data_IF_948151935784
#
_entry.id   IF_948151935784
#
_cell.length_a   1.000
_cell.length_b   1.000
_cell.length_c   1.000
_cell.angle_alpha   90.00
_cell.angle_beta   90.00
_cell.angle_gamma   90.00
#
_symmetry.space_group_name_H-M   'P 1'
#
loop_
_entity.id
_entity.type
_entity.pdbx_description
1 polymer ?
#
# COMPACT_ATOMS: atom_id res chain seq x y z
N UNK A 1 53.72 62.52 57.98
CA UNK A 1 54.36 61.23 57.94
C UNK A 1 53.91 60.39 56.90
N UNK A 2 54.82 60.01 55.65
CA UNK A 2 53.63 58.95 54.98
C UNK A 2 53.40 57.40 55.74
N UNK A 3 52.39 57.11 55.44
CA UNK A 3 51.85 55.87 55.87
C UNK A 3 52.83 54.96 55.61
N UNK A 4 53.66 53.98 56.13
CA UNK A 4 54.73 52.98 56.06
C UNK A 4 54.00 51.55 55.81
N UNK A 5 54.97 50.91 54.88
CA UNK A 5 54.46 49.90 54.30
C UNK A 5 53.65 48.85 55.09
N UNK A 6 52.26 48.30 55.48
CA UNK A 6 51.88 47.00 56.07
C UNK A 6 50.99 47.52 57.33
N UNK A 7 50.02 48.04 56.81
CA UNK A 7 48.69 48.20 57.72
C UNK A 7 47.76 47.09 57.94
N UNK A 8 47.49 46.23 58.54
CA UNK A 8 46.69 44.95 57.81
C UNK A 8 45.20 45.66 57.99
N UNK A 9 44.85 46.69 59.04
CA UNK A 9 43.06 47.33 58.82
C UNK A 9 43.08 47.68 57.23
N UNK A 10 44.21 48.60 56.49
CA UNK A 10 44.21 48.84 55.61
C UNK A 10 43.86 47.74 53.86
N UNK A 11 44.92 47.01 54.39
CA UNK A 11 44.74 45.93 53.84
C UNK A 11 43.49 44.44 53.99
N UNK A 12 43.03 44.55 54.69
CA UNK A 12 41.55 43.98 55.33
C UNK A 12 40.14 45.25 54.60
N UNK A 13 40.58 46.42 54.72
CA UNK A 13 39.81 47.20 54.33
C UNK A 13 39.40 47.25 52.47
N UNK A 14 40.68 46.87 51.97
CA UNK A 14 40.78 47.06 50.85
C UNK A 14 40.30 45.48 50.08
N UNK A 15 40.65 44.46 50.65
CA UNK A 15 40.09 43.02 50.57
C UNK A 15 38.11 43.14 50.73
N UNK A 16 37.62 44.40 51.45
CA UNK A 16 36.22 44.09 51.74
C UNK A 16 35.22 44.93 50.72
N UNK A 17 36.27 46.11 50.26
CA UNK A 17 35.52 46.24 49.04
C UNK A 17 35.95 46.17 47.81
N UNK A 18 36.79 45.01 47.53
CA UNK A 18 36.83 44.36 46.46
C UNK A 18 35.89 42.91 46.89
N UNK A 19 35.77 42.24 47.52
CA UNK A 19 34.89 41.14 47.93
C UNK A 19 33.06 42.00 47.56
N UNK A 20 32.81 43.21 47.66
CA UNK A 20 31.59 44.01 47.87
C UNK A 20 31.17 43.94 46.46
N UNK A 21 32.35 44.76 45.60
CA UNK A 21 32.66 44.67 43.89
C UNK A 21 32.01 43.63 43.59
N UNK A 22 32.93 42.35 43.93
CA UNK A 22 32.58 40.73 42.99
C UNK A 22 31.13 40.86 43.57
N UNK A 23 30.70 41.04 44.71
CA UNK A 23 29.27 40.62 45.14
C UNK A 23 28.23 40.97 44.27
N UNK A 24 28.27 42.38 44.07
CA UNK A 24 27.47 43.27 42.70
C UNK A 24 27.39 42.87 41.62
N UNK A 25 29.22 42.58 41.41
CA UNK A 25 29.06 41.76 39.82
C UNK A 25 28.40 40.47 39.62
N UNK A 26 28.66 39.86 40.59
CA UNK A 26 27.60 38.27 40.91
C UNK A 26 26.27 38.44 40.88
N UNK A 27 25.69 39.29 41.13
CA UNK A 27 24.27 39.79 41.36
C UNK A 27 24.01 40.25 40.08
N UNK A 28 24.38 41.14 39.19
CA UNK A 28 24.06 41.17 38.07
C UNK A 28 23.83 40.46 37.05
N UNK A 29 25.77 39.69 37.22
CA UNK A 29 25.18 38.11 36.10
C UNK A 29 24.25 37.30 36.04
N UNK A 30 23.84 37.03 37.67
CA UNK A 30 22.83 36.43 38.07
C UNK A 30 21.42 36.70 37.42
N UNK A 31 21.17 38.57 37.23
CA UNK A 31 19.87 38.93 36.96
C UNK A 31 20.10 38.77 35.24
N UNK A 32 21.50 38.85 34.83
CA UNK A 32 21.39 38.67 32.97
C UNK A 32 20.88 37.30 32.38
N UNK A 33 21.02 36.14 33.62
CA UNK A 33 21.24 34.43 33.00
C UNK A 33 19.51 34.43 33.27
N UNK A 34 18.89 35.18 34.62
CA UNK A 34 17.56 35.19 34.29
C UNK A 34 16.59 35.90 33.45
N UNK A 35 16.98 36.57 32.68
CA UNK A 35 16.67 37.47 31.93
C UNK A 35 16.65 36.30 30.18
N UNK A 36 18.03 35.77 30.33
CA UNK A 36 18.23 34.86 29.22
C UNK A 36 17.19 33.65 29.26
N UNK A 37 17.17 32.80 30.30
CA UNK A 37 16.28 31.89 31.05
C UNK A 37 14.84 32.22 30.42
N UNK A 38 14.36 33.91 31.04
CA UNK A 38 13.24 33.88 30.28
C UNK A 38 12.92 34.33 29.11
N UNK A 39 14.14 34.89 28.17
CA UNK A 39 13.68 34.64 26.66
C UNK A 39 13.79 33.41 26.11
N UNK A 40 14.49 32.59 26.62
CA UNK A 40 14.57 31.19 26.15
C UNK A 40 13.36 30.54 26.32
N UNK A 41 12.70 30.46 27.63
CA UNK A 41 11.33 30.11 27.80
C UNK A 41 10.56 30.47 26.33
N UNK A 42 10.51 31.63 26.60
CA UNK A 42 9.27 32.75 25.70
C UNK A 42 9.64 31.63 24.01
N UNK A 43 11.02 31.98 23.93
CA UNK A 43 11.31 30.53 22.24
C UNK A 43 10.92 29.71 22.09
N UNK A 44 10.60 28.91 23.48
CA UNK A 44 10.50 27.95 23.27
C UNK A 44 9.02 27.51 23.16
N UNK A 45 8.44 28.28 23.73
CA UNK A 45 6.64 28.50 23.68
C UNK A 45 6.44 28.42 22.31
N UNK A 46 7.06 29.48 21.63
CA UNK A 46 6.73 30.45 20.49
C UNK A 46 6.81 29.11 19.03
N UNK A 47 8.25 28.20 19.17
CA UNK A 47 8.42 26.87 18.80
C UNK A 47 7.32 25.85 18.79
N UNK A 48 6.74 25.76 19.99
CA UNK A 48 5.84 24.42 20.80
C UNK A 48 4.78 25.05 19.63
N UNK A 49 3.97 26.46 19.67
CA UNK A 49 2.87 26.62 19.18
C UNK A 49 2.89 26.40 17.57
N UNK A 50 4.21 26.96 16.93
CA UNK A 50 4.56 26.39 15.64
C UNK A 50 4.49 25.43 14.77
N UNK A 51 5.26 24.32 15.62
CA UNK A 51 5.33 22.77 15.63
C UNK A 51 3.67 22.74 15.61
N UNK A 52 2.91 23.00 16.37
CA UNK A 52 1.92 22.13 16.63
C UNK A 52 0.87 22.60 15.16
N UNK A 53 0.92 23.99 14.71
CA UNK A 53 0.26 24.60 14.12
C UNK A 53 0.52 23.92 12.52
N UNK A 54 1.39 23.51 12.54
CA UNK A 54 2.26 23.07 11.25
C UNK A 54 1.87 21.17 11.33
N UNK A 55 1.72 20.32 12.59
CA UNK A 55 1.38 19.27 12.62
C UNK A 55 -0.27 19.51 12.48
N UNK A 56 -1.17 20.49 12.97
CA UNK A 56 -2.56 20.53 12.64
C UNK A 56 -3.07 20.79 11.20
N UNK A 57 -2.05 22.00 10.57
CA UNK A 57 -1.91 21.97 8.98
C UNK A 57 -1.96 20.85 8.01
N UNK A 58 -1.03 20.14 8.75
CA UNK A 58 -0.60 18.35 8.33
C UNK A 58 -1.71 18.09 7.74
N UNK A 59 -2.12 17.60 9.17
CA UNK A 59 -3.34 16.72 9.45
C UNK A 59 -4.53 17.17 9.00
N UNK A 60 -4.93 18.41 8.50
CA UNK A 60 -5.90 18.89 7.98
C UNK A 60 -5.80 18.64 6.56
N UNK A 61 -4.47 18.99 5.23
CA UNK A 61 -4.34 18.62 4.15
C UNK A 61 -4.33 16.91 4.25
N UNK A 62 -3.51 16.26 5.37
CA UNK A 62 -3.99 14.70 5.29
C UNK A 62 -5.30 14.12 4.69
N UNK A 63 -6.54 14.71 5.53
CA UNK A 63 -7.66 14.90 5.72
C UNK A 63 -8.37 15.11 4.54
N UNK A 64 -7.80 16.27 3.55
CA UNK A 64 -8.11 16.82 2.48
C UNK A 64 -7.85 15.75 1.83
N UNK A 65 -7.15 15.25 1.47
CA UNK A 65 -6.28 14.03 0.87
C UNK A 65 -6.68 12.62 0.73
N UNK A 66 -7.34 12.49 2.24
CA UNK A 66 -8.19 11.06 2.48
C UNK A 66 -9.46 11.78 1.62
N UNK A 67 -9.85 12.28 1.71
CA UNK A 67 -12.14 12.89 1.18
C UNK A 67 -11.28 13.18 -0.31
N UNK A 68 -10.47 13.57 -0.76
CA UNK A 68 -10.18 13.59 -2.06
C UNK A 68 -9.63 12.64 -2.61
N UNK A 69 -10.50 11.09 -2.50
CA UNK A 69 -9.97 10.00 -3.03
C UNK A 69 -10.20 10.46 -4.37
N UNK A 70 -9.64 10.70 -4.70
CA UNK A 70 -9.07 10.43 -6.63
C UNK A 70 -9.66 9.11 -6.57
N UNK A 71 -11.14 8.49 -7.01
CA UNK A 71 -11.21 7.19 -6.88
C UNK A 71 -10.29 6.80 -8.55
N UNK A 72 -9.32 6.96 -8.78
CA UNK A 72 -9.09 6.10 -10.14
C UNK A 72 -9.57 5.30 -10.29
N UNK A 73 -10.23 5.32 -11.99
CA UNK A 73 -11.27 4.34 -12.57
C UNK A 73 -10.44 3.80 -13.30
N UNK A 74 -10.91 1.88 -13.86
CA UNK A 74 -10.49 1.90 -15.65
C UNK A 74 -11.31 2.26 -15.82
N UNK A 75 -11.04 2.16 -17.51
CA UNK A 75 -12.21 2.72 -18.52
C UNK A 75 -11.61 1.70 -19.52
N UNK A 76 -12.23 1.03 -20.79
CA UNK A 76 -11.98 0.21 -21.67
C UNK A 76 -11.70 0.79 -22.56
N UNK A 77 -11.41 0.50 -24.07
CA UNK A 77 -11.00 1.16 -25.04
C UNK A 77 -12.03 0.98 -26.28
N UNK A 78 -13.33 1.32 -26.28
CA UNK A 78 -14.62 1.89 -26.35
C UNK A 78 -14.43 3.40 -27.51
N UNK A 79 -14.86 3.15 -28.03
CA UNK A 79 -15.13 4.21 -28.61
C UNK A 79 -15.54 5.67 -27.85
N UNK A 80 -16.85 5.02 -26.83
CA UNK A 80 -17.62 5.85 -25.66
C UNK A 80 -16.80 4.72 -24.64
N UNK A 81 -15.93 5.16 -24.16
CA UNK A 81 -15.10 4.54 -22.88
C UNK A 81 -16.16 3.80 -21.94
N UNK A 82 -16.21 2.54 -21.22
CA UNK A 82 -16.90 1.97 -20.17
C UNK A 82 -16.06 1.82 -19.18
N UNK A 83 -16.89 2.34 -18.06
CA UNK A 83 -15.90 1.89 -16.62
C UNK A 83 -15.94 0.70 -16.79
N UNK A 84 -14.57 0.14 -16.64
CA UNK A 84 -14.45 -1.35 -16.07
C UNK A 84 -14.22 -1.73 -14.38
N UNK A 85 -13.81 -0.45 -13.68
CA UNK A 85 -14.09 -0.88 -12.03
C UNK A 85 -13.72 0.77 -11.76
N UNK A 86 -13.42 0.38 -10.01
CA UNK A 86 -12.10 1.38 -9.48
C UNK A 86 -10.72 0.28 -9.12
N UNK A 87 -10.02 1.28 -9.10
CA UNK A 87 -8.75 0.70 -8.42
C UNK A 87 -8.89 0.53 -7.11
N UNK A 88 -8.64 -0.66 -6.49
CA UNK A 88 -9.10 -1.09 -5.06
C UNK A 88 -7.45 -1.55 -4.55
N UNK A 89 -6.63 -1.30 -5.74
CA UNK A 89 -5.03 -1.69 -5.12
C UNK A 89 -3.68 -1.33 -6.19
N UNK A 90 -2.62 -1.42 -5.55
CA UNK A 90 -1.19 -1.05 -6.39
C UNK A 90 -0.27 -2.33 -6.09
N UNK A 91 -0.21 -3.19 -7.11
CA UNK A 91 0.85 -3.94 -6.36
C UNK A 91 2.34 -3.62 -6.57
N UNK A 92 2.92 -3.34 -4.94
CA UNK A 92 3.99 -2.84 -4.72
C UNK A 92 5.12 -2.65 -5.46
N UNK A 93 5.26 -3.50 -6.22
CA UNK A 93 7.09 -3.97 -7.18
C UNK A 93 6.36 -4.26 -7.92
N UNK A 94 5.86 -3.90 -8.93
CA UNK A 94 5.26 -4.03 -10.15
C UNK A 94 4.65 -2.57 -10.75
N UNK A 95 4.15 -1.91 -9.50
CA UNK A 95 3.29 -0.93 -9.33
C UNK A 95 1.95 -0.91 -10.42
N UNK A 96 1.56 -2.09 -10.66
CA UNK A 96 0.64 -2.45 -11.55
C UNK A 96 -0.79 -1.78 -10.44
N UNK A 97 -1.66 -1.26 -11.24
CA UNK A 97 -2.75 -1.12 -10.65
C UNK A 97 -3.46 -1.90 -10.64
N UNK A 98 -4.61 -2.39 -9.75
CA UNK A 98 -5.92 -3.61 -9.75
C UNK A 98 -6.82 -2.70 -9.58
N UNK A 99 -7.51 -3.48 -10.89
CA UNK A 99 -8.94 -2.69 -10.76
C UNK A 99 -10.15 -4.20 -10.01
N UNK A 100 -11.17 -3.59 -9.14
CA UNK A 100 -12.18 -4.16 -8.61
C UNK A 100 -13.42 -4.29 -9.64
N UNK A 101 -13.63 -5.93 -10.02
CA UNK A 101 -14.67 -6.27 -10.88
C UNK A 101 -15.76 -7.16 -10.31
N UNK A 102 -16.66 -6.99 -10.42
CA UNK A 102 -18.37 -8.22 -10.14
C UNK A 102 -18.66 -8.53 -11.73
N UNK A 103 -18.53 -9.77 -11.95
CA UNK A 103 -18.74 -10.31 -13.14
C UNK A 103 -19.79 -11.32 -12.39
N UNK A 104 -21.44 -11.71 -13.20
CA UNK A 104 -22.71 -12.55 -12.79
C UNK A 104 -21.40 -13.49 -13.86
N UNK A 105 -21.93 -15.12 -12.82
CA UNK A 105 -21.77 -16.10 -14.03
C UNK A 105 -23.13 -16.54 -14.75
N UNK A 106 -22.37 -16.70 -15.81
CA UNK A 106 -24.14 -16.75 -16.51
C UNK A 106 -25.21 -18.33 -16.16
N UNK A 107 -24.79 -19.01 -15.51
CA UNK A 107 -24.84 -20.27 -15.21
C UNK A 107 -25.80 -20.50 -13.77
N UNK A 108 -24.60 -19.81 -12.86
CA UNK A 108 -25.37 -20.15 -11.92
C UNK A 108 -26.33 -18.54 -11.17
N UNK A 109 -26.28 -17.45 -12.06
CA UNK A 109 -26.59 -16.47 -11.80
C UNK A 109 -26.11 -15.83 -10.41
N UNK A 110 -24.92 -16.04 -10.03
CA UNK A 110 -24.01 -15.82 -8.59
C UNK A 110 -23.01 -14.53 -9.15
N UNK A 111 -23.01 -13.73 -8.47
CA UNK A 111 -21.84 -12.59 -8.58
C UNK A 111 -20.86 -12.82 -7.87
N UNK A 112 -19.60 -12.69 -8.28
CA UNK A 112 -18.48 -13.04 -8.33
C UNK A 112 -17.62 -11.15 -8.38
N UNK A 113 -17.03 -11.25 -6.63
CA UNK A 113 -16.55 -9.89 -6.80
C UNK A 113 -14.82 -9.88 -6.76
N UNK A 114 -13.83 -9.63 -7.62
CA UNK A 114 -12.60 -9.76 -7.48
C UNK A 114 -11.87 -8.92 -7.76
N UNK A 115 -10.39 -8.36 -7.67
CA UNK A 115 -9.52 -7.59 -7.89
C UNK A 115 -8.23 -8.44 -9.51
N UNK A 116 -8.40 -8.12 -10.33
CA UNK A 116 -7.34 -7.89 -11.70
C UNK A 116 -6.74 -7.00 -11.87
N UNK A 117 -5.39 -7.28 -11.95
CA UNK A 117 -4.44 -6.54 -12.53
C UNK A 117 -4.50 -5.87 -13.65
N UNK A 118 -4.15 -4.79 -13.91
CA UNK A 118 -4.73 -3.51 -15.38
C UNK A 118 -3.10 -3.10 -16.19
N UNK A 119 -2.77 -4.31 -17.42
CA UNK A 119 -2.00 -3.95 -18.38
C UNK A 119 -3.00 -2.92 -19.18
N UNK A 120 -2.30 -2.25 -20.06
CA UNK A 120 -2.94 -1.43 -21.32
C UNK A 120 -3.47 -2.59 -22.09
N UNK A 121 -3.05 -3.80 -22.82
CA UNK A 121 -3.39 -4.67 -23.71
C UNK A 121 -4.30 -6.01 -22.80
N UNK A 122 -4.24 -6.08 -21.57
CA UNK A 122 -5.49 -6.85 -21.02
C UNK A 122 -5.31 -6.63 -19.41
N UNK A 123 -6.25 -7.19 -18.82
CA UNK A 123 -6.94 -7.63 -17.30
C UNK A 123 -5.85 -9.20 -17.13
N UNK A 124 -5.40 -9.22 -15.89
CA UNK A 124 -4.60 -10.39 -15.36
C UNK A 124 -4.88 -10.83 -14.11
N UNK A 125 -5.46 -11.94 -13.66
CA UNK A 125 -5.66 -12.22 -12.54
C UNK A 125 -4.56 -13.01 -11.58
N UNK A 126 -4.44 -13.86 -11.02
CA UNK A 126 -3.57 -15.02 -10.20
C UNK A 126 -3.16 -15.74 -11.39
N UNK A 127 -2.24 -16.30 -10.99
CA UNK A 127 -1.48 -17.66 -12.00
C UNK A 127 -2.45 -18.59 -11.65
N UNK A 128 -2.39 -19.15 -13.07
CA UNK A 128 -3.52 -21.18 -12.42
C UNK A 128 -2.60 -21.70 -12.37
N UNK A 129 -2.68 -22.24 -11.76
CA UNK A 129 -1.72 -23.44 -11.12
C UNK A 129 -2.44 -24.70 -10.76
N UNK A 130 -1.67 -25.91 -11.29
CA UNK A 130 -2.42 -27.43 -10.87
C UNK A 130 -2.12 -28.01 -10.34
N UNK A 131 -2.52 -29.20 -9.27
CA UNK A 131 -2.14 -30.07 -8.43
C UNK A 131 -1.30 -31.47 -8.96
N UNK A 132 -1.35 -31.89 -10.91
CA UNK A 132 -1.06 -32.24 -12.00
C UNK A 132 0.10 -31.71 -13.15
N UNK A 133 0.93 -32.87 -13.18
CA UNK A 133 1.92 -32.55 -14.40
C UNK A 133 0.90 -32.28 -15.63
N UNK A 134 1.43 -31.25 -16.75
CA UNK A 134 -0.01 -30.73 -17.44
C UNK A 134 -0.77 -29.87 -17.37
N UNK A 135 -0.85 -29.16 -18.23
CA UNK A 135 -2.37 -28.00 -18.12
C UNK A 135 -3.36 -28.70 -18.75
N UNK A 136 -3.75 -29.59 -19.06
CA UNK A 136 -4.55 -30.21 -19.28
C UNK A 136 -5.95 -30.09 -18.44
N UNK A 137 -7.14 -29.71 -19.14
CA UNK A 137 -8.27 -29.81 -18.21
C UNK A 137 -9.26 -31.25 -17.96
N UNK A 138 -8.42 -31.94 -17.02
CA UNK A 138 -9.58 -33.30 -16.80
C UNK A 138 -7.65 -34.10 -15.86
N UNK A 139 -6.83 -33.10 -15.47
CA UNK A 139 -5.76 -33.73 -14.75
C UNK A 139 -6.03 -33.12 -13.81
N UNK A 140 -5.72 -33.13 -12.43
CA UNK A 140 -5.14 -32.14 -11.46
C UNK A 140 -6.31 -31.19 -11.16
N UNK A 141 -6.41 -30.95 -9.38
CA UNK A 141 -6.98 -29.92 -9.13
C UNK A 141 -6.91 -28.29 -9.60
N UNK A 142 -7.45 -27.44 -10.23
CA UNK A 142 -6.98 -25.91 -10.38
C UNK A 142 -6.67 -25.22 -9.28
N UNK A 143 -5.81 -24.36 -8.76
CA UNK A 143 -5.05 -23.93 -7.88
C UNK A 143 -5.00 -22.41 -7.98
N UNK A 144 -5.50 -21.43 -7.22
CA UNK A 144 -4.95 -20.40 -7.23
C UNK A 144 -4.18 -19.48 -6.44
N UNK A 145 -3.48 -19.22 -6.54
CA UNK A 145 -2.68 -18.30 -5.32
C UNK A 145 -4.00 -17.04 -4.72
N UNK A 146 -3.68 -16.66 -3.53
CA UNK A 146 -4.66 -15.84 -3.19
C UNK A 146 -3.41 -14.58 -3.42
N UNK A 147 -3.81 -13.31 -3.93
CA UNK A 147 -3.23 -12.08 -3.88
C UNK A 147 -3.60 -10.94 -2.69
N UNK A 148 -2.29 -10.63 -2.34
CA UNK A 148 -2.55 -9.83 -1.15
C UNK A 148 -2.65 -8.90 -1.88
N UNK A 149 -4.06 -8.27 -1.39
CA UNK A 149 -4.10 -6.85 -1.97
C UNK A 149 -4.56 -6.48 -0.38
N UNK A 150 -3.17 -5.41 0.20
CA UNK A 150 -3.29 -5.33 1.51
C UNK A 150 -3.64 -5.42 2.51
N UNK A 151 -3.18 -6.09 3.88
CA UNK A 151 -4.24 -6.89 4.73
C UNK A 151 -5.37 -5.81 5.26
N UNK A 152 -5.00 -4.47 4.79
CA UNK A 152 -5.98 -3.20 5.73
C UNK A 152 -6.88 -3.54 4.66
N UNK A 153 -7.71 -4.05 3.40
CA UNK A 153 -8.14 -3.70 2.88
C UNK A 153 -9.31 -5.28 2.53
N UNK A 154 -11.04 -5.45 2.83
CA UNK A 154 -11.48 -6.33 3.05
C UNK A 154 -11.63 -7.56 1.81
N UNK A 155 -10.52 -7.96 1.48
CA UNK A 155 -10.04 -9.24 0.51
C UNK A 155 -9.68 -10.24 0.83
N UNK A 156 -9.87 -10.61 2.44
CA UNK A 156 -10.68 -11.55 3.06
C UNK A 156 -12.37 -12.21 2.63
N UNK A 157 -12.95 -10.54 2.01
CA UNK A 157 -14.56 -10.84 1.39
C UNK A 157 -14.87 -11.03 0.17
N UNK A 158 -13.70 -11.09 -0.86
CA UNK A 158 -13.27 -11.02 -2.21
C UNK A 158 -13.42 -12.94 -2.39
N UNK A 159 -14.04 -12.50 -3.70
CA UNK A 159 -13.10 -14.18 -4.39
C UNK A 159 -11.45 -13.93 -5.23
N UNK A 160 -11.14 -14.95 -5.32
CA UNK A 160 -9.71 -14.87 -5.78
C UNK A 160 -9.76 -15.80 -6.97
N UNK A 161 -9.33 -14.91 -8.38
CA UNK A 161 -9.09 -15.40 -9.50
C UNK A 161 -8.37 -15.38 -10.33
N UNK A 162 -8.14 -16.45 -11.42
CA UNK A 162 -7.30 -16.09 -12.55
C UNK A 162 -7.86 -15.91 -13.62
N UNK A 163 -7.70 -15.65 -14.52
CA UNK A 163 -8.18 -15.18 -16.31
C UNK A 163 -6.90 -15.49 -17.20
N UNK A 164 -7.70 -16.15 -17.95
CA UNK A 164 -7.37 -17.34 -18.95
C UNK A 164 -7.92 -17.13 -20.09
N UNK A 165 -7.09 -16.57 -21.02
CA UNK A 165 -7.58 -16.46 -22.54
C UNK A 165 -7.48 -18.03 -23.15
N UNK A 166 -8.47 -17.99 -23.74
CA UNK A 166 -9.02 -19.34 -24.31
C UNK A 166 -8.76 -19.23 -25.88
N UNK A 167 -7.31 -19.41 -26.42
CA UNK A 167 -7.79 -19.44 -27.99
C UNK A 167 -8.29 -20.55 -28.58
N UNK A 168 -8.37 -21.83 -28.45
CA UNK A 168 -8.80 -22.90 -29.00
C UNK A 168 -9.84 -23.66 -27.33
N UNK A 169 -10.71 -23.84 -28.18
CA UNK A 169 -12.40 -24.44 -27.23
C UNK A 169 -11.33 -25.68 -26.78
N UNK A 170 -10.79 -26.04 -25.76
CA UNK A 170 -10.31 -27.30 -24.57
C UNK A 170 -10.98 -28.27 -24.94
N UNK A 171 -12.34 -28.34 -25.06
CA UNK A 171 -13.15 -29.93 -25.87
C UNK A 171 -12.84 -30.02 -27.03
N UNK A 172 -13.38 -29.29 -27.63
CA UNK A 172 -13.43 -29.46 -29.04
C UNK A 172 -12.39 -29.15 -30.44
N UNK A 173 -11.06 -28.63 -29.51
CA UNK A 173 -9.87 -28.68 -30.40
C UNK A 173 -10.03 -26.99 -31.25
N UNK A 174 -11.54 -26.66 -31.31
CA UNK A 174 -11.79 -25.76 -32.04
C UNK A 174 -11.18 -24.26 -31.99
N UNK A 175 -10.49 -23.55 -32.90
CA UNK A 175 -10.12 -22.08 -32.57
C UNK A 175 -11.71 -21.48 -32.20
N UNK A 176 -11.56 -20.90 -31.64
CA UNK A 176 -12.84 -20.26 -30.57
C UNK A 176 -12.69 -18.76 -30.54
N UNK A 177 -13.13 -17.73 -30.92
CA UNK A 177 -12.91 -16.35 -30.87
C UNK A 177 -12.65 -16.24 -29.09
N UNK A 178 -11.41 -16.11 -28.65
CA UNK A 178 -10.77 -15.91 -28.05
C UNK A 178 -11.82 -15.59 -26.43
N UNK A 179 -12.66 -17.00 -25.79
CA UNK A 179 -13.41 -17.08 -24.50
C UNK A 179 -12.21 -17.05 -23.15
N UNK A 180 -12.59 -15.76 -22.44
CA UNK A 180 -12.17 -15.77 -21.54
C UNK A 180 -12.52 -16.58 -20.60
N UNK A 181 -12.09 -17.22 -19.51
CA UNK A 181 -12.57 -18.38 -18.91
C UNK A 181 -12.35 -18.13 -17.50
N UNK A 182 -13.09 -17.53 -16.43
CA UNK A 182 -12.50 -17.38 -15.08
C UNK A 182 -12.38 -18.55 -14.60
N UNK A 183 -11.25 -18.52 -14.04
CA UNK A 183 -11.00 -19.67 -12.48
C UNK A 183 -11.54 -19.36 -11.03
N UNK A 184 -12.78 -19.08 -10.15
CA UNK A 184 -12.26 -18.56 -9.05
C UNK A 184 -12.62 -19.72 -8.06
N UNK A 185 -12.24 -19.08 -6.74
CA UNK A 185 -12.37 -19.45 -5.49
C UNK A 185 -13.51 -18.56 -4.57
N UNK A 186 -14.18 -19.47 -4.02
CA UNK A 186 -15.23 -19.01 -3.19
C UNK A 186 -14.85 -17.97 -2.20
N UNK A 187 -15.66 -16.66 -1.32
CA UNK A 187 -14.89 -15.54 -0.69
C UNK A 187 -15.03 -16.25 0.79
N UNK A 188 -13.91 -15.95 1.37
CA UNK A 188 -13.48 -16.53 2.26
C UNK A 188 -12.94 -17.84 2.45
N UNK A 189 -12.48 -18.63 0.97
CA UNK A 189 -11.86 -20.00 1.06
C UNK A 189 -10.44 -19.91 1.73
N UNK A 190 -10.72 -21.04 2.71
CA UNK A 190 -8.99 -21.34 3.36
C UNK A 190 -7.90 -21.61 2.16
N UNK A 191 -6.78 -20.83 2.00
CA UNK A 191 -5.83 -20.98 1.99
C UNK A 191 -4.97 -22.15 2.72
N UNK A 192 -4.23 -23.54 1.79
CA UNK A 192 -3.55 -24.33 2.20
C UNK A 192 -2.49 -24.49 1.37
N UNK A 193 -1.66 -25.28 2.34
CA UNK A 193 -0.38 -25.11 1.41
C UNK A 193 0.00 -26.96 0.56
N UNK A 194 -0.23 -26.89 -0.55
CA UNK A 194 -0.58 -27.83 -1.43
C UNK A 194 1.08 -28.20 -2.81
N UNK A 195 0.73 -29.28 -2.80
CA UNK A 195 2.08 -29.11 -4.31
C UNK A 195 1.36 -28.98 -5.36
N UNK A 196 2.00 -28.17 -5.94
CA UNK A 196 2.12 -27.92 -7.33
C UNK A 196 2.88 -28.49 -8.17
N UNK A 197 2.19 -28.75 -9.58
CA UNK A 197 2.88 -29.18 -10.49
C UNK A 197 3.14 -29.02 -11.89
N UNK A 198 2.29 -28.03 -11.89
CA UNK A 198 2.15 -27.09 -13.11
C UNK A 198 1.47 -25.66 -13.07
N UNK A 199 1.78 -24.72 -14.24
CA UNK A 199 1.24 -23.48 -13.91
C UNK A 199 0.90 -23.05 -15.60
N UNK A 200 -0.35 -22.62 -15.59
CA UNK A 200 -1.20 -22.43 -17.00
C UNK A 200 -1.01 -20.84 -17.00
N UNK A 201 0.13 -20.15 -18.30
CA UNK A 201 0.01 -18.84 -18.32
C UNK A 201 -0.99 -18.08 -18.81
N UNK A 202 -1.55 -16.64 -18.42
CA UNK A 202 -2.93 -16.04 -19.00
C UNK A 202 -2.64 -16.52 -20.15
N UNK A 203 -2.07 -16.41 -21.45
CA UNK A 203 -2.25 -16.92 -22.87
C UNK A 203 -3.15 -17.95 -23.05
N UNK A 204 -3.05 -18.81 -21.94
CA UNK A 204 -4.35 -20.07 -21.92
C UNK A 204 -3.53 -21.32 -22.83
N UNK A 205 -2.26 -21.06 -23.18
CA UNK A 205 -1.78 -21.97 -24.36
C UNK A 205 -0.51 -22.84 -24.09
N UNK A 206 0.35 -21.71 -22.87
CA UNK A 206 2.05 -21.43 -22.49
C UNK A 206 1.81 -22.44 -20.97
N UNK A 207 1.85 -23.78 -21.08
CA UNK A 207 1.93 -24.76 -19.96
C UNK A 207 3.78 -24.91 -19.50
N UNK A 208 3.93 -24.71 -18.41
CA UNK A 208 4.89 -25.01 -17.18
C UNK A 208 5.00 -25.60 -16.41
N UNK A 209 5.16 -27.34 -16.63
CA UNK A 209 6.27 -27.87 -15.22
C UNK A 209 6.67 -27.15 -13.99
N UNK A 210 5.81 -27.93 -13.07
CA UNK A 210 6.85 -26.40 -11.46
C UNK A 210 6.47 -28.57 -10.70
N UNK A 211 7.47 -28.55 -9.67
CA UNK A 211 7.66 -28.93 -8.76
C UNK A 211 7.93 -28.06 -7.37
N UNK A 212 6.53 -27.75 -6.58
CA UNK A 212 7.20 -27.17 -5.61
C UNK A 212 5.67 -27.15 -4.98
N UNK A 213 5.69 -26.72 -3.45
CA UNK A 213 4.52 -26.38 -2.69
C UNK A 213 4.56 -24.87 -2.79
N UNK A 214 2.99 -24.62 -2.58
CA UNK A 214 2.38 -22.99 -2.56
C UNK A 214 1.45 -23.11 -1.46
N UNK A 215 1.29 -21.87 -1.20
CA UNK A 215 -0.23 -21.69 -0.25
C UNK A 215 -0.95 -21.26 -1.64
N UNK A 216 -2.14 -21.83 -1.47
CA UNK A 216 -3.06 -22.01 -2.61
C UNK A 216 -4.45 -22.10 -2.20
N UNK A 217 -5.57 -21.62 -3.40
CA UNK A 217 -6.90 -22.11 -2.85
C UNK A 217 -7.62 -23.20 -3.94
N UNK A 218 -8.34 -23.56 -3.71
CA UNK A 218 -9.06 -24.65 -4.70
C UNK A 218 -10.17 -23.64 -5.81
N UNK A 219 -9.58 -23.83 -6.90
CA UNK A 219 -10.82 -23.10 -7.80
C UNK A 219 -11.98 -23.90 -8.51
N UNK A 220 -12.64 -22.80 -9.54
CA UNK A 220 -13.48 -23.71 -10.41
C UNK A 220 -13.64 -22.84 -11.64
N UNK A 221 -13.55 -23.53 -12.88
CA UNK A 221 -13.86 -22.52 -13.78
C UNK A 221 -15.57 -22.12 -13.67
N UNK A 222 -15.69 -20.87 -14.49
CA UNK A 222 -17.18 -20.21 -14.29
C UNK A 222 -16.37 -19.59 -15.97
N UNK A 223 -17.75 -19.70 -16.75
CA UNK A 223 -17.48 -19.17 -17.75
C UNK A 223 -18.44 -17.78 -17.68
N UNK A 224 -18.02 -16.64 -17.55
CA UNK A 224 -18.18 -15.12 -17.73
C UNK A 224 -18.30 -14.19 -18.90
N UNK A 225 -19.19 -13.74 -19.17
CA UNK A 225 -19.05 -12.32 -20.28
C UNK A 225 -18.15 -11.37 -19.34
N UNK A 226 -17.15 -10.58 -20.59
CA UNK A 226 -16.60 -9.57 -20.06
C UNK A 226 -16.76 -8.87 -21.31
N UNK A 227 -17.63 -8.01 -20.97
CA UNK A 227 -17.48 -6.65 -22.17
C UNK A 227 -16.82 -5.92 -22.31
N UNK A 228 -15.88 -5.55 -21.99
CA UNK A 228 -14.74 -5.17 -21.80
C UNK A 228 -13.56 -5.26 -23.16
N UNK A 229 -13.21 -4.13 -23.26
CA UNK A 229 -11.93 -4.48 -24.67
C UNK A 229 -10.93 -3.57 -24.70
N UNK A 230 -9.81 -3.95 -24.92
CA UNK A 230 -8.63 -2.53 -24.72
C UNK A 230 -8.29 -1.83 -26.00
N UNK A 231 -7.73 -1.02 -25.67
CA UNK A 231 -6.74 -0.58 -24.86
C UNK A 231 -7.50 -0.49 -23.33
N UNK A 232 -7.19 -0.62 -21.71
CA UNK A 232 -7.67 -0.30 -20.58
C UNK A 232 -6.83 0.97 -20.73
N UNK A 233 -7.41 2.00 -19.36
CA UNK A 233 -6.82 3.40 -19.22
C UNK A 233 -6.97 3.63 -17.53
N UNK A 234 -6.22 4.15 -16.80
CA UNK A 234 -6.62 4.94 -15.97
C UNK A 234 -6.54 5.90 -15.46
N UNK A 235 -7.97 6.46 -15.30
CA UNK A 235 -8.14 7.94 -15.44
C UNK A 235 -8.55 8.67 -13.86
#
# INVERSE_FOLDING_TARGET
MPPGPGNPFVALQAQMATWRIQLTALQAQLWAVQNQLSTMQGQNSTLQSTLQNQIDALKKNMAAMGSAATVYEVYDGHAQPQKVGQIVGVDQLSLTPSVGLTVKDNATLKEYTFALKVFPERLEGGPLLFSAVGCDKGTGTPLIMPTSIDSSHPAYAMSVAALVDIVVDVKTGALDPVKKVLYVSEPGAKGQTMPVLSRLFPDGITCQTLNTSRFVVPATARVIDMPYITPYSVR
#
